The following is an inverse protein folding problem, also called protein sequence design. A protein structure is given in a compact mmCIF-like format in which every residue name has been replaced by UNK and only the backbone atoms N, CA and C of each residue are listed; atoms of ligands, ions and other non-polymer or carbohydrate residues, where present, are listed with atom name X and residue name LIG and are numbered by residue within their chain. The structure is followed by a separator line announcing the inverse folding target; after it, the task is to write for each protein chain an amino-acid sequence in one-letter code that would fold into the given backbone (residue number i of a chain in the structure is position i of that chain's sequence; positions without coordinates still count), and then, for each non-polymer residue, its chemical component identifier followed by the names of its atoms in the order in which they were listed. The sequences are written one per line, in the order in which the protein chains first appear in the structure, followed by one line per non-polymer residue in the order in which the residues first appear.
data_IF_564215984898
#
_entry.id   IF_564215984898
#
_cell.length_a   1.000
_cell.length_b   1.000
_cell.length_c   1.000
_cell.angle_alpha   90.00
_cell.angle_beta   90.00
_cell.angle_gamma   90.00
#
_symmetry.space_group_name_H-M   'P 1'
#
loop_
_entity.id
_entity.type
_entity.pdbx_description
1 polymer ?
#
# COMPACT_ATOMS: atom_id res chain seq x y z
N UNK A 1 12.23 -8.90 8.90
CA UNK A 1 12.62 -10.19 7.95
C UNK A 1 11.01 -10.86 7.97
N UNK A 2 10.25 -10.39 8.83
CA UNK A 2 8.82 -11.84 8.80
C UNK A 2 8.21 -11.23 8.51
N UNK A 3 7.53 -9.95 8.06
CA UNK A 3 5.78 -9.50 7.71
C UNK A 3 5.45 -9.80 6.30
N UNK A 4 6.09 -9.51 5.66
CA UNK A 4 5.72 -10.08 4.14
C UNK A 4 5.49 -11.68 3.63
N UNK A 5 6.37 -12.44 4.24
CA UNK A 5 5.88 -13.63 3.83
C UNK A 5 4.80 -14.22 4.43
N UNK A 6 4.72 -13.73 5.75
CA UNK A 6 3.63 -14.41 6.52
C UNK A 6 2.33 -13.57 6.15
N UNK A 7 2.32 -12.43 5.44
CA UNK A 7 1.35 -11.59 4.88
C UNK A 7 0.97 -12.48 3.15
N UNK A 8 1.54 -12.71 2.90
CA UNK A 8 1.30 -13.61 1.63
C UNK A 8 0.83 -14.82 1.74
N UNK A 9 1.31 -15.43 3.10
CA UNK A 9 1.06 -16.84 3.62
C UNK A 9 -0.17 -16.44 4.16
N UNK A 10 -0.69 -15.78 4.43
CA UNK A 10 -2.84 -15.61 5.23
C UNK A 10 -3.10 -15.23 3.56
N UNK A 11 -2.67 -14.45 2.99
CA UNK A 11 -3.75 -14.07 1.73
C UNK A 11 -3.81 -15.19 0.92
N UNK A 12 -2.98 -16.34 0.26
CA UNK A 12 -2.87 -17.09 0.16
C UNK A 12 -4.10 -18.53 0.73
N UNK A 13 -3.68 -18.72 1.95
CA UNK A 13 -4.78 -19.85 2.77
C UNK A 13 -6.35 -19.32 2.13
N UNK A 14 -6.61 -17.80 2.36
CA UNK A 14 -7.62 -17.39 2.24
C UNK A 14 -8.20 -17.86 1.09
N UNK A 15 -7.70 -17.57 -0.39
CA UNK A 15 -7.67 -18.29 -1.68
C UNK A 15 -8.05 -19.97 -1.47
N UNK A 16 -7.13 -20.96 -0.94
CA UNK A 16 -7.30 -22.20 -0.22
C UNK A 16 -8.85 -22.24 0.23
N UNK A 17 -8.81 -21.75 0.90
CA UNK A 17 -10.31 -21.79 2.00
C UNK A 17 -11.59 -21.01 1.04
N UNK A 18 -11.65 -21.02 -0.08
CA UNK A 18 -12.97 -20.18 -1.09
C UNK A 18 -12.80 -18.69 -1.10
N UNK A 19 -12.33 -18.29 0.07
CA UNK A 19 -12.29 -16.68 0.63
C UNK A 19 -10.98 -15.89 -0.58
N UNK A 20 -11.41 -15.60 -1.49
CA UNK A 20 -10.54 -15.14 -2.50
C UNK A 20 -9.95 -13.73 -1.75
N UNK A 21 -8.87 -13.17 -1.91
CA UNK A 21 -8.63 -11.99 -1.22
C UNK A 21 -9.03 -10.77 -2.44
N UNK A 22 -9.71 -9.92 -2.01
CA UNK A 22 -9.76 -8.34 -2.56
C UNK A 22 -9.05 -7.57 -2.13
N UNK A 23 -9.06 -6.25 -2.74
CA UNK A 23 -8.71 -4.33 -2.95
C UNK A 23 -8.97 -4.35 -0.95
N UNK A 24 -10.08 -4.60 -0.21
CA UNK A 24 -10.41 -4.49 1.37
C UNK A 24 -8.69 -4.98 1.85
N UNK A 25 -8.60 -6.74 1.27
CA UNK A 25 -7.97 -7.53 1.92
C UNK A 25 -6.68 -6.68 2.08
N UNK A 26 -6.06 -6.55 0.91
CA UNK A 26 -4.92 -6.37 0.71
C UNK A 26 -4.51 -4.86 1.50
N UNK A 27 -5.63 -3.98 1.23
CA UNK A 27 -5.42 -2.38 2.03
C UNK A 27 -4.98 -2.64 3.69
N UNK A 28 -5.85 -3.61 4.38
CA UNK A 28 -5.73 -3.71 5.24
C UNK A 28 -4.00 -4.45 5.79
N UNK A 29 -3.52 -5.43 5.02
CA UNK A 29 -2.46 -5.53 4.97
C UNK A 29 -0.94 -4.91 4.76
N UNK A 30 -1.36 -4.14 4.11
CA UNK A 30 -0.59 -2.96 3.19
C UNK A 30 -0.60 -2.07 4.24
N UNK A 31 -1.50 -1.59 5.05
CA UNK A 31 -1.80 -0.58 5.77
C UNK A 31 -0.84 -0.66 7.57
N UNK A 32 -1.63 -2.29 7.90
CA UNK A 32 -0.41 -3.06 8.44
C UNK A 32 1.28 -2.69 8.47
N UNK A 33 1.41 -3.19 7.27
CA UNK A 33 2.86 -3.23 7.24
C UNK A 33 3.59 -1.45 6.90
N UNK A 34 2.77 -0.56 6.46
CA UNK A 34 3.04 0.96 6.93
C UNK A 34 3.37 1.33 8.36
N UNK A 35 2.38 0.55 9.00
CA UNK A 35 2.14 1.04 10.52
C UNK A 35 3.72 0.70 11.05
N UNK A 36 4.39 -0.56 10.63
CA UNK A 36 5.26 -1.40 11.34
C UNK A 36 6.68 -0.62 10.40
N UNK A 37 6.79 0.20 9.41
CA UNK A 37 7.49 0.99 8.72
C UNK A 37 8.31 -0.18 7.87
N UNK A 38 7.45 -1.29 7.45
CA UNK A 38 7.97 -2.01 6.13
C UNK A 38 7.51 -1.81 4.82
N UNK A 39 7.58 -0.23 4.51
CA UNK A 39 7.01 0.51 3.54
C UNK A 39 7.86 -0.28 1.94
N UNK A 40 8.99 -1.08 2.01
CA UNK A 40 9.38 -1.73 0.37
C UNK A 40 8.27 -2.94 0.64
N UNK A 41 7.62 -4.22 1.41
CA UNK A 41 7.09 -4.93 1.89
C UNK A 41 5.48 -4.37 1.46
N UNK A 42 5.38 -3.36 1.89
CA UNK A 42 4.20 -2.43 1.26
C UNK A 42 4.10 -1.97 -0.32
N UNK A 43 4.98 -1.59 -0.62
CA UNK A 43 4.66 -1.90 -1.92
C UNK A 43 5.22 -3.00 -3.11
N UNK A 44 5.54 -3.98 -2.37
CA UNK A 44 5.78 -5.37 -2.97
C UNK A 44 3.93 -5.98 -3.24
N UNK A 45 3.50 -5.79 -1.89
CA UNK A 45 2.10 -6.27 -1.52
C UNK A 45 1.17 -5.56 -2.59
N UNK A 46 1.02 -4.14 -2.78
CA UNK A 46 0.41 -3.47 -3.92
C UNK A 46 0.71 -3.99 -5.33
N UNK A 47 1.79 -4.43 -5.49
CA UNK A 47 2.49 -4.83 -7.27
C UNK A 47 2.32 -6.25 -6.97
N UNK A 48 1.54 -6.95 -6.28
CA UNK A 48 1.42 -8.27 -5.87
C UNK A 48 -0.36 -8.30 -5.95
N UNK A 49 -0.89 -7.43 -5.94
CA UNK A 49 -2.57 -7.07 -5.59
C UNK A 49 -2.43 -6.67 -7.70
N UNK A 50 -1.95 -5.92 -7.88
CA UNK A 50 -1.99 -5.81 -9.43
C UNK A 50 -1.75 -6.52 -10.26
N UNK A 51 -0.90 -7.61 -10.03
CA UNK A 51 -0.13 -8.55 -11.00
C UNK A 51 -1.54 -9.54 -10.75
N UNK A 52 -2.08 -9.94 -9.78
CA UNK A 52 -3.73 -10.47 -9.64
C UNK A 52 -4.94 -10.00 -9.99
N UNK A 53 -4.47 -8.71 -11.08
CA UNK A 53 -5.69 -8.24 -11.94
C UNK A 53 -6.97 -7.64 -10.90
N UNK A 54 -5.87 -7.37 -9.25
CA UNK A 54 -6.97 -5.93 -8.49
C UNK A 54 -6.54 -4.95 -8.91
N UNK A 55 -7.36 -3.68 -9.08
CA UNK A 55 -7.21 -2.57 -9.13
C UNK A 55 -6.89 -2.04 -7.95
N UNK A 56 -5.29 -1.22 -7.54
CA UNK A 56 -5.45 -0.44 -6.36
C UNK A 56 -5.85 0.85 -7.03
N UNK A 57 -6.73 1.61 -5.47
CA UNK A 57 -7.38 2.73 -5.86
C UNK A 57 -7.17 3.93 -4.61
N UNK A 58 -7.76 5.06 -4.73
CA UNK A 58 -7.12 5.94 -4.18
C UNK A 58 -7.23 5.46 -2.55
N UNK A 59 -7.45 5.06 -1.90
CA UNK A 59 -7.36 4.54 -0.85
C UNK A 59 -5.88 3.50 -0.51
N UNK A 60 -5.92 2.61 -1.07
CA UNK A 60 -4.67 1.99 -1.22
C UNK A 60 -2.98 2.96 -1.40
N UNK A 61 -3.29 3.88 -2.09
CA UNK A 61 -2.33 4.86 -2.27
C UNK A 61 -1.86 5.66 -1.54
N UNK A 62 -3.34 6.27 -0.73
CA UNK A 62 -3.41 7.24 0.38
C UNK A 62 -2.48 5.92 1.38
N UNK A 63 -2.73 4.83 2.11
CA UNK A 63 -2.49 4.13 3.02
C UNK A 63 -0.60 4.35 2.84
N UNK A 64 -0.32 4.14 1.11
CA UNK A 64 1.48 4.21 1.36
C UNK A 64 1.91 5.43 1.10
N UNK A 65 1.35 6.61 1.08
CA UNK A 65 1.70 7.52 1.28
C UNK A 65 2.05 8.17 2.64
N UNK A 66 0.76 7.65 3.35
CA UNK A 66 1.06 8.20 4.62
C UNK A 66 1.92 7.30 5.70
N UNK A 67 2.12 5.99 4.97
CA UNK A 67 3.31 5.04 5.60
C UNK A 67 4.24 5.98 5.37
N UNK A 68 5.06 6.71 3.89
CA UNK A 68 6.18 6.95 3.60
C UNK A 68 6.16 8.44 4.36
N UNK A 69 5.77 9.42 4.81
CA UNK A 69 5.62 10.59 5.00
C UNK A 69 5.68 10.03 6.61
N UNK A 70 5.26 8.87 7.21
CA UNK A 70 5.58 8.85 8.80
C UNK A 70 6.68 8.49 8.82
N UNK A 71 7.52 8.29 8.29
CA UNK A 71 8.73 7.54 8.03
C UNK A 71 9.92 8.45 7.72
N UNK A 72 10.67 9.06 8.27
CA UNK A 72 11.64 9.76 8.75
C UNK A 72 12.67 9.63 7.43
N UNK A 73 13.08 10.40 6.33
CA UNK A 73 13.89 10.14 5.42
C UNK A 73 13.64 9.23 4.30
N UNK A 74 12.56 8.90 4.23
CA UNK A 74 12.13 8.36 2.65
C UNK A 74 10.94 8.96 1.95
N UNK A 75 11.15 8.86 0.85
CA UNK A 75 10.26 10.24 -0.37
C UNK A 75 8.87 9.46 -0.54
N UNK A 76 7.77 10.03 -0.06
CA UNK A 76 6.46 9.84 -0.95
C UNK A 76 5.80 10.17 -2.50
N UNK A 77 7.10 10.80 -2.73
CA UNK A 77 6.71 11.58 -3.96
C UNK A 77 6.58 10.05 -5.06
N UNK A 78 7.42 9.22 -5.33
CA UNK A 78 7.16 8.18 -6.38
C UNK A 78 5.67 7.45 -6.70
N UNK A 79 5.30 7.01 -5.05
CA UNK A 79 3.96 6.67 -4.80
C UNK A 79 3.11 7.42 -5.42
N UNK A 80 3.24 8.95 -5.02
CA UNK A 80 2.16 10.06 -5.80
C UNK A 80 2.16 10.53 -7.00
N UNK A 81 3.32 10.15 -7.69
CA UNK A 81 3.20 10.43 -9.46
C UNK A 81 2.55 8.61 -10.02
N UNK A 82 2.90 7.75 -9.19
CA UNK A 82 2.56 6.46 -9.79
C UNK A 82 0.76 6.50 -9.63
N UNK A 83 0.12 7.13 -8.68
CA UNK A 83 -1.16 7.64 -8.35
C UNK A 83 -1.99 8.41 -9.62
N UNK A 84 -1.29 9.51 -10.01
CA UNK A 84 -1.24 10.32 -10.73
C UNK A 84 -1.47 9.28 -12.08
N UNK A 85 -0.34 8.54 -12.49
CA UNK A 85 -0.19 7.56 -13.79
C UNK A 85 -1.50 7.16 -13.93
N UNK A 86 -2.15 6.08 -12.92
CA UNK A 86 -2.93 5.30 -12.75
C UNK A 86 -3.98 6.12 -12.96
N UNK A 87 -4.42 7.48 -13.37
CA UNK A 87 -5.63 8.14 -13.09
C UNK A 87 -6.10 8.55 -12.49
N UNK A 88 -5.72 8.68 -10.88
CA UNK A 88 -5.95 8.69 -9.50
C UNK A 88 -5.73 10.26 -9.06
N UNK A 89 -6.56 11.38 -8.73
CA UNK A 89 -6.42 12.33 -8.05
C UNK A 89 -6.11 12.19 -6.65
N UNK A 90 -4.83 12.49 -6.16
CA UNK A 90 -4.53 12.28 -5.14
C UNK A 90 -5.36 13.60 -3.92
N UNK A 91 -5.89 13.13 -2.77
CA UNK A 91 -6.84 14.14 -2.22
C UNK A 91 -6.10 14.36 -1.37
N UNK A 92 -6.92 16.01 -0.59
CA UNK A 92 -6.40 16.92 0.05
C UNK A 92 -5.60 16.52 1.27
N UNK A 93 -5.68 15.74 1.87
CA UNK A 93 -4.92 14.89 2.88
C UNK A 93 -3.25 14.40 2.30
N UNK A 94 -3.27 13.63 0.75
CA UNK A 94 -2.08 13.29 0.36
C UNK A 94 -1.36 13.93 -0.27
N UNK A 95 -2.14 15.74 -0.10
CA UNK A 95 -0.76 17.14 -0.49
C UNK A 95 -0.33 17.42 0.89
N UNK A 96 -1.40 17.75 1.37
CA UNK A 96 -0.56 17.99 3.00
C UNK A 96 0.58 17.42 3.32
N UNK A 97 0.07 16.02 3.11
CA UNK A 97 1.61 14.99 3.65
C UNK A 97 2.69 15.54 3.43
N UNK A 98 2.86 15.40 2.44
CA UNK A 98 4.10 15.82 1.36
C UNK A 98 4.97 17.25 2.11
N UNK A 99 3.79 18.37 2.34
CA UNK A 99 4.18 19.44 3.02
C UNK A 99 4.58 19.46 4.03
N UNK A 100 4.29 18.94 4.98
CA UNK A 100 4.48 18.71 6.46
C UNK A 100 5.50 17.71 6.53
N UNK A 101 6.51 17.20 5.79
CA UNK A 101 7.65 16.50 5.79
C UNK A 101 8.94 16.82 5.74
N UNK A 102 8.76 18.56 5.68
CA UNK A 102 10.15 18.79 5.30
C UNK A 102 10.59 19.68 6.76
#
# INVERSE_FOLDING_TARGET
MGNIVEAKKVLAEMGEKGCSPNSITYNVVIGGLCRVGALDEACQLKKVMTEKGLVADSYTYTILINGFVKKEGQEAKPILLEMSESGLTPEYITYTALIDGS
#
